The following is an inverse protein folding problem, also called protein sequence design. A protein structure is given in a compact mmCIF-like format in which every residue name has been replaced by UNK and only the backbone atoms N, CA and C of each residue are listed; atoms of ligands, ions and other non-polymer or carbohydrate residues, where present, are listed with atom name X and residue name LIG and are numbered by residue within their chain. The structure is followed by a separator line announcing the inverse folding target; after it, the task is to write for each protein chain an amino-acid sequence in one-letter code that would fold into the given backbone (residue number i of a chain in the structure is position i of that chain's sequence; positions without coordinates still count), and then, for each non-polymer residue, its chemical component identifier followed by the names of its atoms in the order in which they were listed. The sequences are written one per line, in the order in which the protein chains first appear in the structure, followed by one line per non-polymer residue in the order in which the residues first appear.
data_IF_466756560493
#
_entry.id   IF_466756560493
#
_cell.length_a   1.000
_cell.length_b   1.000
_cell.length_c   1.000
_cell.angle_alpha   90.00
_cell.angle_beta   90.00
_cell.angle_gamma   90.00
#
_symmetry.space_group_name_H-M   'P 1'
#
loop_
_entity.id
_entity.type
_entity.pdbx_description
1 polymer ?
#
# COMPACT_ATOMS: atom_id res chain seq x y z
N UNK A 1 -0.74 -13.65 -17.68
CA UNK A 1 -1.13 -12.00 -18.13
C UNK A 1 -1.80 -11.74 -18.86
N UNK A 2 -2.21 -12.13 -20.11
CA UNK A 2 -3.49 -12.30 -20.81
C UNK A 2 -4.93 -11.89 -19.80
N UNK A 3 -5.14 -13.20 -18.90
CA UNK A 3 -6.13 -13.31 -17.89
C UNK A 3 -6.59 -11.82 -17.41
N UNK A 4 -5.52 -11.01 -17.02
CA UNK A 4 -5.31 -9.94 -16.09
C UNK A 4 -6.40 -8.88 -17.05
N UNK A 5 -6.37 -9.28 -18.21
CA UNK A 5 -7.14 -7.96 -19.16
C UNK A 5 -8.30 -7.91 -19.21
N UNK A 6 -9.14 -9.36 -19.16
CA UNK A 6 -10.75 -9.52 -19.01
C UNK A 6 -11.00 -10.38 -17.81
N UNK A 7 -10.24 -10.59 -17.42
CA UNK A 7 -10.92 -11.14 -15.67
C UNK A 7 -11.12 -9.60 -14.62
N UNK A 8 -12.06 -9.81 -13.43
CA UNK A 8 -12.17 -9.07 -12.44
C UNK A 8 -10.63 -8.93 -12.03
N UNK A 9 -10.40 -7.93 -11.21
CA UNK A 9 -9.04 -7.28 -10.21
C UNK A 9 -10.04 -7.48 -9.27
N UNK A 10 -9.09 -8.88 -8.42
CA UNK A 10 -9.47 -8.87 -7.17
C UNK A 10 -8.91 -8.23 -6.06
N UNK A 11 -8.82 -6.62 -5.99
CA UNK A 11 -7.83 -5.65 -5.53
C UNK A 11 -8.29 -5.93 -3.64
N UNK A 12 -8.95 -6.35 -3.16
CA UNK A 12 -9.56 -6.02 -1.91
C UNK A 12 -8.86 -7.38 -1.25
N UNK A 13 -9.32 -8.80 -1.92
CA UNK A 13 -8.68 -9.97 -1.83
C UNK A 13 -7.27 -9.82 -1.73
N UNK A 14 -6.87 -9.21 -2.40
CA UNK A 14 -4.94 -9.04 -2.17
C UNK A 14 -4.63 -8.21 -1.25
N UNK A 15 -5.21 -7.09 -0.72
CA UNK A 15 -5.26 -6.13 0.22
C UNK A 15 -5.69 -7.11 1.52
N UNK A 16 -6.07 -7.57 1.80
CA UNK A 16 -6.88 -8.53 2.96
C UNK A 16 -6.14 -9.84 2.75
N UNK A 17 -5.46 -10.58 2.16
CA UNK A 17 -4.63 -11.46 2.52
C UNK A 17 -2.71 -11.22 2.25
N UNK A 18 -2.63 -9.79 2.20
CA UNK A 18 -1.33 -9.24 2.16
C UNK A 18 -1.48 -8.81 4.45
N UNK A 19 -2.29 -7.74 4.11
CA UNK A 19 -2.82 -7.79 5.66
C UNK A 19 -2.26 -9.14 6.90
N UNK A 20 -3.74 -10.04 6.29
CA UNK A 20 -3.46 -11.58 6.70
C UNK A 20 -2.16 -12.05 7.43
N UNK A 21 -1.03 -11.82 6.43
CA UNK A 21 0.05 -12.07 6.44
C UNK A 21 1.25 -11.18 7.23
N UNK A 22 0.69 -10.21 7.95
CA UNK A 22 0.63 -9.65 9.14
C UNK A 22 1.45 -7.68 8.37
N UNK A 23 1.34 -7.57 7.30
CA UNK A 23 1.55 -6.13 6.36
C UNK A 23 0.72 -4.99 7.18
N UNK A 24 1.74 -4.26 7.72
CA UNK A 24 1.08 -3.20 8.30
C UNK A 24 1.02 -1.77 7.81
N UNK A 25 2.27 -2.00 6.64
CA UNK A 25 2.69 -0.49 6.13
C UNK A 25 2.43 -1.15 4.95
N UNK A 26 1.96 -0.11 4.37
CA UNK A 26 1.82 -0.12 2.94
C UNK A 26 2.45 1.66 1.85
N UNK A 27 2.87 1.54 0.79
CA UNK A 27 3.65 2.72 0.21
C UNK A 27 2.67 2.81 -1.56
N UNK A 28 1.85 3.61 -1.80
CA UNK A 28 1.99 3.88 -3.04
C UNK A 28 2.79 4.38 -3.79
N UNK A 29 2.93 3.27 -5.03
CA UNK A 29 4.46 4.48 -5.66
C UNK A 29 3.20 4.64 -6.90
N UNK A 30 3.55 6.17 -7.44
CA UNK A 30 2.96 7.02 -8.09
C UNK A 30 1.79 8.07 -7.99
N UNK A 31 1.15 9.08 -9.24
CA UNK A 31 1.01 10.14 -8.09
C UNK A 31 -0.77 10.16 -8.00
N UNK A 32 -0.96 10.56 -6.69
CA UNK A 32 -2.22 10.30 -6.21
C UNK A 32 -2.07 9.71 -5.08
N UNK A 33 -3.80 8.81 -4.39
CA UNK A 33 -3.67 8.40 -3.35
C UNK A 33 -4.93 7.50 -3.34
N UNK A 34 -5.39 7.02 -4.65
CA UNK A 34 -6.51 5.60 -5.25
C UNK A 34 -6.57 4.38 -4.04
N UNK A 35 -4.88 4.04 -4.59
CA UNK A 35 -4.84 2.78 -3.46
C UNK A 35 -5.14 2.56 -2.40
N UNK A 36 -4.25 4.33 -1.69
CA UNK A 36 -4.40 4.03 -0.06
C UNK A 36 -5.67 4.63 0.35
N UNK A 37 -6.58 5.28 -0.69
CA UNK A 37 -8.05 5.12 -0.55
C UNK A 37 -8.63 4.59 -0.45
N UNK A 38 -8.38 3.43 -1.39
CA UNK A 38 -9.11 2.40 -1.64
C UNK A 38 -8.35 1.37 -0.16
N UNK A 39 -7.49 1.36 0.16
CA UNK A 39 -6.87 0.38 1.42
C UNK A 39 -7.64 0.87 2.93
N UNK A 40 -7.65 2.11 3.11
CA UNK A 40 -8.27 2.91 4.10
C UNK A 40 -10.02 2.74 4.12
N UNK A 41 -10.44 2.01 2.83
CA UNK A 41 -12.04 1.41 3.22
C UNK A 41 -12.08 -0.11 3.38
N UNK A 42 -10.78 -1.27 3.06
CA UNK A 42 -10.77 -2.38 3.60
C UNK A 42 -10.31 -2.17 5.23
N UNK A 43 -9.45 -1.82 5.34
CA UNK A 43 -8.83 -1.40 6.53
C UNK A 43 -8.12 0.05 7.32
N UNK A 44 -8.44 0.55 8.07
CA UNK A 44 -8.06 1.68 8.96
C UNK A 44 -6.99 1.61 9.83
N UNK A 45 -6.85 0.28 10.49
CA UNK A 45 -5.54 0.16 11.72
C UNK A 45 -4.26 0.31 10.99
N UNK A 46 -4.18 0.25 9.24
CA UNK A 46 -2.76 -0.36 8.61
C UNK A 46 -2.56 0.73 7.96
N UNK A 47 -1.11 1.50 8.08
CA UNK A 47 -0.33 2.95 7.03
C UNK A 47 -0.27 2.85 6.03
N UNK A 48 -0.63 3.79 5.14
CA UNK A 48 -0.48 4.10 3.81
C UNK A 48 -0.28 5.20 3.43
N UNK A 49 1.12 4.80 2.44
CA UNK A 49 1.83 6.33 2.23
C UNK A 49 2.02 6.68 1.01
N UNK A 50 2.35 8.02 0.52
CA UNK A 50 2.05 7.93 -1.45
C UNK A 50 3.35 8.42 -1.89
N UNK A 51 4.04 7.76 -2.52
CA UNK A 51 5.19 8.78 -3.33
C UNK A 51 5.21 8.58 -5.03
N UNK A 52 5.59 10.08 -4.77
CA UNK A 52 5.25 10.04 -6.38
C UNK A 52 6.69 11.49 -7.02
N UNK A 53 7.29 12.11 -6.07
CA UNK A 53 8.26 12.80 -6.15
C UNK A 53 9.56 12.55 -4.73
N UNK A 54 10.75 13.37 -5.22
CA UNK A 54 11.59 13.76 -3.75
C UNK A 54 11.01 13.76 -3.21
N UNK A 55 9.97 14.82 -2.51
CA UNK A 55 9.85 15.00 -1.75
C UNK A 55 8.67 14.16 -0.42
N UNK A 56 8.34 13.83 -1.10
CA UNK A 56 7.18 12.66 -0.89
C UNK A 56 7.85 11.23 -0.64
N UNK A 57 9.02 10.98 -1.12
CA UNK A 57 9.98 9.82 -0.54
C UNK A 57 10.80 10.20 0.23
N UNK A 58 11.16 11.51 0.69
CA UNK A 58 12.02 11.98 1.75
C UNK A 58 11.04 11.54 3.10
N UNK A 59 9.78 12.15 3.03
CA UNK A 59 8.78 12.17 3.98
C UNK A 59 8.69 10.50 4.30
N UNK A 60 8.32 9.78 3.60
CA UNK A 60 8.22 7.92 3.98
C UNK A 60 9.68 7.71 3.77
N UNK A 61 10.27 7.94 3.91
CA UNK A 61 12.25 7.67 4.42
C UNK A 61 12.17 8.19 5.99
N UNK A 62 11.84 8.88 6.24
CA UNK A 62 11.84 9.28 7.84
C UNK A 62 11.00 8.76 8.62
N UNK A 63 9.34 8.75 8.20
CA UNK A 63 8.56 7.42 8.80
C UNK A 63 9.16 6.74 8.74
N UNK A 64 9.95 5.89 7.99
CA UNK A 64 10.65 4.44 7.92
C UNK A 64 11.32 3.64 8.90
N UNK A 65 12.18 5.22 9.60
CA UNK A 65 12.95 4.83 10.62
C UNK A 65 12.99 4.06 11.69
N UNK A 66 11.23 4.17 11.75
CA UNK A 66 10.84 4.02 13.37
C UNK A 66 10.23 2.07 12.94
N UNK A 67 10.17 1.51 11.49
CA UNK A 67 9.49 0.89 11.65
C UNK A 67 10.63 -0.24 11.83
N UNK A 68 9.73 -1.86 12.78
CA UNK A 68 10.80 -2.63 13.05
C UNK A 68 10.92 -3.79 11.97
N UNK A 69 11.47 -4.04 11.38
CA UNK A 69 11.32 -5.11 10.11
C UNK A 69 11.58 -6.23 10.82
N UNK A 70 10.88 -6.66 11.07
CA UNK A 70 10.68 -8.57 11.55
C UNK A 70 11.87 -9.18 10.45
N UNK A 71 12.76 -9.21 10.41
CA UNK A 71 13.23 -10.54 9.11
C UNK A 71 13.38 -11.61 9.90
#
# INVERSE_FOLDING_TARGET
MFEQVYSAVQWEASMREMIAQGVDVFIECGPGKVLSGLLKKIDRSVAAYCVYDEASLEAVLEASKEWSINA
#
